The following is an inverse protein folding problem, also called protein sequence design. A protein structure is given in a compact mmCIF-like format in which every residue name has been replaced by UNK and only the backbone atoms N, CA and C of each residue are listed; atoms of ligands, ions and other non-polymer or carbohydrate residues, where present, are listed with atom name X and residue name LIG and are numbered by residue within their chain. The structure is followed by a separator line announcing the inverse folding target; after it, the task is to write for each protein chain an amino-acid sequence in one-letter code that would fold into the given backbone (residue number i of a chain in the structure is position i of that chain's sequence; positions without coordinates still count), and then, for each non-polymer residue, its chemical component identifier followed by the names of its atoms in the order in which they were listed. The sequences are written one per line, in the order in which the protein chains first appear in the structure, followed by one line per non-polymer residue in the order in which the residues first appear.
data_IF_937695007952
#
_entry.id   IF_937695007952
#
_cell.length_a   1.000
_cell.length_b   1.000
_cell.length_c   1.000
_cell.angle_alpha   90.00
_cell.angle_beta   90.00
_cell.angle_gamma   90.00
#
_symmetry.space_group_name_H-M   'P 1'
#
loop_
_entity.id
_entity.type
_entity.pdbx_description
1 polymer ?
#
# COMPACT_ATOMS: atom_id res chain seq x y z
N UNK A 1 -18.70 -17.05 3.79
CA UNK A 1 -18.57 -18.51 3.01
C UNK A 1 -16.80 -18.43 2.44
N UNK A 2 -16.34 -17.26 1.36
CA UNK A 2 -15.26 -17.32 1.03
C UNK A 2 -14.14 -17.61 2.30
N UNK A 3 -14.10 -16.56 3.10
CA UNK A 3 -13.24 -16.46 4.62
C UNK A 3 -12.91 -17.75 4.92
N UNK A 4 -14.14 -18.53 5.37
CA UNK A 4 -14.48 -19.69 6.04
C UNK A 4 -13.54 -20.84 4.85
N UNK A 5 -13.59 -21.02 4.00
CA UNK A 5 -13.42 -22.11 3.05
C UNK A 5 -11.78 -21.72 2.33
N UNK A 6 -11.50 -20.57 3.05
CA UNK A 6 -9.76 -19.97 2.37
C UNK A 6 -8.77 -20.18 4.19
N UNK A 7 -9.43 -19.87 5.23
CA UNK A 7 -8.47 -19.37 6.49
C UNK A 7 -7.88 -20.82 6.62
N UNK A 8 -7.59 -22.17 6.41
CA UNK A 8 -6.29 -23.00 6.49
C UNK A 8 -5.20 -22.32 5.13
N UNK A 9 -5.42 -21.57 4.19
CA UNK A 9 -4.55 -21.56 3.34
C UNK A 9 -3.44 -20.60 3.95
N UNK A 10 -2.43 -21.12 3.57
CA UNK A 10 -1.25 -20.19 4.08
C UNK A 10 0.25 -19.43 2.84
N UNK A 11 -0.46 -19.64 1.30
CA UNK A 11 0.70 -19.41 0.96
C UNK A 11 0.62 -17.91 0.00
N UNK A 12 -0.80 -17.62 0.48
CA UNK A 12 -1.65 -15.60 -0.34
C UNK A 12 -2.50 -15.40 0.82
N UNK A 13 -2.68 -14.35 1.01
CA UNK A 13 -3.71 -13.44 1.26
C UNK A 13 -4.50 -12.47 0.30
N UNK A 14 -5.65 -13.13 -0.46
CA UNK A 14 -6.45 -11.44 -0.44
C UNK A 14 -7.25 -11.14 0.09
N UNK A 15 -7.02 -9.34 -0.21
CA UNK A 15 -7.77 -8.43 1.10
C UNK A 15 -8.63 -7.48 -0.23
N UNK A 16 -9.93 -7.48 -0.14
CA UNK A 16 -10.46 -6.94 -1.00
C UNK A 16 -11.41 -5.72 0.29
N UNK A 17 -10.71 -4.55 -0.27
CA UNK A 17 -11.12 -3.00 0.13
C UNK A 17 -12.32 -2.51 -0.36
N UNK A 18 -13.25 -2.92 0.37
CA UNK A 18 -14.44 -2.25 -0.42
C UNK A 18 -15.17 -1.02 0.74
N UNK A 19 -15.09 0.11 0.06
CA UNK A 19 -15.48 1.30 0.37
C UNK A 19 -13.99 1.93 1.31
N UNK A 20 -13.05 1.81 0.64
CA UNK A 20 -11.74 2.25 1.75
C UNK A 20 -11.66 3.90 0.88
N UNK A 21 -10.90 4.47 2.27
CA UNK A 21 -10.64 5.97 1.67
C UNK A 21 -9.18 6.15 2.53
N UNK A 22 -8.24 6.28 1.90
CA UNK A 22 -6.67 6.85 2.61
C UNK A 22 -7.16 7.88 3.19
N UNK A 23 -7.79 9.14 2.55
CA UNK A 23 -8.05 10.78 3.37
C UNK A 23 -8.64 10.32 5.07
N UNK A 24 -9.74 9.15 5.13
CA UNK A 24 -10.26 8.97 5.95
C UNK A 24 -10.06 8.14 6.99
N UNK A 25 -8.98 7.06 6.66
CA UNK A 25 -8.42 6.50 7.54
C UNK A 25 -7.05 7.47 8.12
N UNK A 26 -6.62 8.06 7.60
CA UNK A 26 -5.72 9.14 7.80
C UNK A 26 -6.10 10.20 8.87
N UNK A 27 -7.17 10.91 8.78
CA UNK A 27 -7.81 11.93 9.91
C UNK A 27 -8.56 10.94 11.14
N UNK A 28 -8.91 9.48 10.81
CA UNK A 28 -9.07 8.87 11.80
C UNK A 28 -8.13 8.70 12.68
N UNK A 29 -7.01 7.70 12.26
CA UNK A 29 -5.44 7.69 12.64
C UNK A 29 -5.22 9.18 13.50
N UNK A 30 -5.21 10.30 12.90
CA UNK A 30 -5.14 11.69 13.89
C UNK A 30 -5.59 11.63 14.63
N UNK A 31 -7.18 11.34 14.51
CA UNK A 31 -8.12 11.47 16.00
C UNK A 31 -7.80 10.62 16.67
N UNK A 32 -7.00 9.68 16.70
CA UNK A 32 -6.97 8.13 17.39
C UNK A 32 -5.92 8.73 18.24
N UNK A 33 -4.69 9.30 17.97
CA UNK A 33 -3.52 9.82 18.00
C UNK A 33 -3.68 10.89 18.97
N UNK A 34 -4.06 12.13 18.53
CA UNK A 34 -4.77 12.99 19.44
C UNK A 34 -5.28 12.87 21.16
N UNK A 35 -6.22 11.98 20.78
CA UNK A 35 -6.89 11.25 22.04
C UNK A 35 -6.26 10.75 22.91
N UNK A 36 -5.18 10.11 22.53
CA UNK A 36 -3.79 9.69 23.06
C UNK A 36 -3.17 10.06 23.97
N UNK A 37 -2.47 11.32 22.95
CA UNK A 37 -1.70 12.00 23.67
C UNK A 37 -2.58 13.25 24.97
N UNK A 38 -3.95 13.44 24.27
CA UNK A 38 -4.74 14.29 25.48
C UNK A 38 -4.76 13.49 26.59
N UNK A 39 -5.10 12.23 26.71
CA UNK A 39 -5.03 11.58 28.23
C UNK A 39 -3.89 11.38 28.94
N UNK A 40 -2.50 11.56 27.97
CA UNK A 40 -1.24 11.21 28.52
C UNK A 40 -0.74 9.72 28.31
N UNK A 41 -1.66 9.16 27.75
CA UNK A 41 -1.03 7.51 26.73
C UNK A 41 0.32 7.83 25.93
N UNK A 42 0.39 8.94 25.35
CA UNK A 42 1.36 9.07 24.38
C UNK A 42 2.01 10.25 24.68
N UNK A 43 3.39 10.42 24.42
CA UNK A 43 4.01 11.80 24.48
C UNK A 43 4.18 12.04 22.97
N UNK A 44 4.24 13.24 22.69
CA UNK A 44 4.19 13.59 21.33
C UNK A 44 5.63 13.09 20.40
N UNK A 45 6.45 13.33 21.48
CA UNK A 45 7.70 13.08 20.80
C UNK A 45 7.85 11.43 20.18
N UNK A 46 7.26 10.58 20.67
CA UNK A 46 6.76 9.09 20.11
C UNK A 46 6.43 9.01 18.86
N UNK A 47 6.06 10.43 18.15
CA UNK A 47 4.96 10.08 17.15
C UNK A 47 5.92 9.95 16.08
N UNK A 48 6.26 9.00 15.05
CA UNK A 48 6.86 8.99 14.07
C UNK A 48 6.05 7.91 13.10
N UNK A 49 6.60 7.83 11.92
CA UNK A 49 6.00 6.93 10.83
C UNK A 49 5.86 5.52 10.98
N UNK A 50 6.26 5.06 12.12
CA UNK A 50 6.04 3.44 12.57
C UNK A 50 4.77 3.31 13.44
N UNK A 51 4.59 4.10 14.36
CA UNK A 51 3.41 4.63 15.01
C UNK A 51 2.24 4.91 14.26
N UNK A 52 2.25 6.04 13.32
CA UNK A 52 0.91 6.38 12.72
C UNK A 52 0.61 5.01 11.61
N UNK A 53 1.06 4.47 11.01
CA UNK A 53 1.17 3.44 10.51
C UNK A 53 0.26 2.09 10.85
N UNK A 54 0.64 1.95 12.66
CA UNK A 54 -0.15 1.25 13.59
C UNK A 54 -1.53 1.64 13.68
N UNK A 55 -1.79 2.78 13.00
CA UNK A 55 -2.94 3.69 13.52
C UNK A 55 -3.92 3.45 12.31
N UNK A 56 -3.25 2.79 11.40
CA UNK A 56 -4.08 2.82 9.47
C UNK A 56 -4.55 1.83 9.48
N UNK A 57 -5.81 1.67 8.88
CA UNK A 57 -6.65 -0.03 8.61
C UNK A 57 -6.34 -0.93 8.33
N UNK A 58 -4.79 -0.90 7.67
CA UNK A 58 -3.69 -1.81 7.15
C UNK A 58 -2.66 -2.12 7.86
N UNK A 59 -2.78 -1.50 9.47
CA UNK A 59 -1.44 -1.88 10.53
C UNK A 59 -0.71 -2.83 10.50
N UNK A 60 -1.65 -4.68 9.96
CA UNK A 60 -0.94 -5.90 9.78
C UNK A 60 -0.44 -6.14 8.71
N UNK A 61 -0.63 -4.94 7.42
CA UNK A 61 -0.78 -5.80 6.06
C UNK A 61 0.83 -4.93 5.30
N UNK A 62 2.12 -5.55 5.03
CA UNK A 62 2.76 -4.60 4.09
C UNK A 62 2.11 -4.03 3.35
N UNK A 63 3.60 -2.82 3.24
CA UNK A 63 2.88 -1.78 2.57
C UNK A 63 3.00 -2.59 0.97
N UNK A 64 2.61 -1.83 -0.23
CA UNK A 64 2.80 -2.59 -1.42
C UNK A 64 4.07 -1.81 -2.47
N UNK A 65 4.83 -2.96 -2.72
CA UNK A 65 5.15 -3.16 -3.92
C UNK A 65 5.21 -2.62 -5.09
N UNK A 66 3.86 -2.73 -5.45
CA UNK A 66 3.46 -2.91 -6.97
C UNK A 66 2.18 -2.35 -6.89
N UNK A 67 1.84 -1.17 -7.64
CA UNK A 67 0.22 -0.87 -7.65
C UNK A 67 -0.88 -0.74 -9.20
N UNK A 68 -1.07 -1.74 -9.40
CA UNK A 68 -1.53 -1.66 -10.99
C UNK A 68 -2.87 -0.98 -10.79
N UNK A 69 -2.64 -0.17 -11.40
CA UNK A 69 -3.81 0.71 -12.21
C UNK A 69 -5.03 0.37 -13.99
N UNK A 70 -6.04 -0.20 -13.71
CA UNK A 70 -6.65 -0.68 -14.80
C UNK A 70 -6.91 0.37 -15.73
N UNK A 71 -7.87 0.57 -17.30
CA UNK A 71 -8.74 1.41 -17.47
C UNK A 71 -7.94 2.62 -17.85
N UNK A 72 -6.67 2.74 -18.45
CA UNK A 72 -6.31 4.00 -19.08
C UNK A 72 -6.33 4.70 -17.81
N UNK A 73 -6.83 4.78 -16.33
CA UNK A 73 -6.63 6.02 -15.39
C UNK A 73 -5.37 6.35 -15.11
N UNK A 74 -4.55 7.37 -14.96
CA UNK A 74 -2.98 7.85 -14.22
C UNK A 74 -3.36 8.49 -12.86
N UNK A 75 -4.03 7.78 -12.39
CA UNK A 75 -4.22 8.61 -10.54
C UNK A 75 -4.43 7.29 -9.64
N UNK A 76 -4.22 7.45 -8.89
CA UNK A 76 -4.38 6.77 -7.59
C UNK A 76 -5.95 6.82 -6.32
N UNK A 77 -6.98 7.79 -7.22
CA UNK A 77 -7.98 8.12 -6.82
C UNK A 77 -8.02 7.68 -5.07
N UNK A 78 -7.57 8.75 -4.60
CA UNK A 78 -7.49 8.47 -2.77
C UNK A 78 -7.78 7.17 -2.68
N UNK A 79 -6.34 6.02 -3.05
CA UNK A 79 -6.45 4.30 -2.51
C UNK A 79 -4.93 4.31 -1.97
N UNK A 80 -4.81 4.03 -0.92
CA UNK A 80 -3.15 3.74 -0.14
C UNK A 80 -2.56 4.86 -0.32
N UNK A 81 -3.07 5.94 0.38
CA UNK A 81 -1.83 7.42 -0.06
C UNK A 81 -0.69 7.40 0.77
N UNK A 82 -0.85 7.06 1.88
CA UNK A 82 0.29 6.49 3.07
C UNK A 82 1.11 5.14 2.29
N UNK A 83 0.22 4.17 2.36
CA UNK A 83 1.34 3.20 2.23
C UNK A 83 2.03 2.85 1.17
N UNK A 84 1.31 3.23 -0.12
CA UNK A 84 1.85 3.42 -1.64
C UNK A 84 3.11 4.27 -2.05
N UNK A 85 3.41 5.35 -1.01
CA UNK A 85 4.39 6.22 -0.96
C UNK A 85 5.47 5.67 -1.61
N UNK A 86 5.94 4.88 -1.97
CA UNK A 86 7.49 3.81 -2.24
C UNK A 86 6.97 2.72 -3.19
N UNK A 87 5.53 2.84 -3.37
CA UNK A 87 5.37 1.76 -4.42
C UNK A 87 5.41 2.28 -5.82
N UNK A 88 5.58 1.37 -7.07
CA UNK A 88 5.81 1.00 -8.09
C UNK A 88 5.12 1.30 -8.50
N UNK A 89 3.89 2.00 -9.82
CA UNK A 89 3.24 2.02 -10.46
C UNK A 89 3.28 1.80 -11.78
N UNK A 90 2.13 1.00 -11.77
CA UNK A 90 1.84 0.02 -13.48
C UNK A 90 0.40 0.61 -13.67
N UNK A 91 0.58 1.24 -15.17
CA UNK A 91 -0.76 2.06 -15.77
C UNK A 91 -1.01 0.99 -17.30
N UNK A 92 -2.04 0.38 -16.77
CA UNK A 92 -2.55 -0.09 -18.21
C UNK A 92 -4.15 0.51 -18.91
N UNK A 93 -4.03 0.34 -19.91
CA UNK A 93 -5.73 0.44 -20.59
C UNK A 93 -6.35 -0.53 -20.44
N UNK A 94 -6.08 -1.38 -20.74
CA UNK A 94 -6.94 -2.41 -20.18
C UNK A 94 -7.78 -2.38 -19.07
N UNK A 95 -9.39 -2.67 -19.43
CA UNK A 95 -10.68 -2.56 -18.58
C UNK A 95 -10.33 -3.62 -17.18
N UNK A 96 -10.87 -3.44 -16.28
CA UNK A 96 -10.86 -4.83 -15.24
C UNK A 96 -11.44 -5.88 -15.27
N UNK A 97 -12.59 -5.82 -16.01
CA UNK A 97 -13.22 -7.30 -16.76
C UNK A 97 -12.39 -7.67 -17.90
N UNK A 98 -11.31 -7.16 -18.53
CA UNK A 98 -10.70 -7.67 -19.59
C UNK A 98 -8.90 -8.20 -18.98
N UNK A 99 -8.90 -8.06 -17.23
CA UNK A 99 -7.29 -7.86 -17.08
C UNK A 99 -7.16 -9.13 -16.78
N UNK A 100 -6.34 -10.13 -17.57
CA UNK A 100 -6.48 -11.34 -17.62
C UNK A 100 -4.84 -11.43 -16.74
N UNK A 101 -4.99 -13.14 -16.66
CA UNK A 101 -3.51 -13.32 -15.55
C UNK A 101 -2.45 -12.95 -16.57
N UNK A 102 -2.09 -13.25 -18.04
CA UNK A 102 -1.33 -12.50 -18.85
C UNK A 102 -1.09 -11.41 -18.57
N UNK A 103 -2.00 -10.29 -18.80
CA UNK A 103 -1.38 -8.64 -18.06
C UNK A 103 -0.96 -8.52 -16.66
N UNK A 104 -1.07 -9.69 -15.91
CA UNK A 104 -0.95 -9.31 -14.57
C UNK A 104 0.81 -9.96 -14.30
N UNK A 105 0.80 -10.83 -15.22
CA UNK A 105 2.29 -11.30 -15.33
C UNK A 105 3.22 -10.67 -16.43
N UNK A 106 2.45 -9.81 -17.42
CA UNK A 106 3.19 -8.54 -17.63
C UNK A 106 4.04 -7.23 -16.95
N UNK A 107 2.45 -6.78 -15.74
CA UNK A 107 2.75 -5.79 -14.98
C UNK A 107 4.03 -6.36 -13.52
N UNK A 108 4.04 -7.87 -13.36
CA UNK A 108 5.33 -8.38 -12.57
C UNK A 108 6.54 -8.49 -13.52
N UNK A 109 5.98 -8.56 -14.79
CA UNK A 109 7.73 -8.65 -15.92
C UNK A 109 8.44 -7.03 -15.86
N UNK A 110 7.48 -6.02 -15.53
CA UNK A 110 7.80 -4.56 -15.91
C UNK A 110 8.48 -4.32 -14.64
N UNK A 111 7.97 -4.92 -13.71
CA UNK A 111 8.29 -4.37 -12.12
C UNK A 111 9.79 -5.23 -11.88
N UNK A 112 10.07 -6.10 -12.32
CA UNK A 112 10.92 -7.05 -12.06
C UNK A 112 12.31 -6.34 -12.98
N UNK A 113 11.67 -5.65 -14.14
CA UNK A 113 13.00 -4.97 -14.83
C UNK A 113 13.49 -3.29 -14.35
N UNK A 114 12.47 -2.66 -13.09
CA UNK A 114 13.09 -1.17 -12.95
C UNK A 114 13.56 -1.70 -11.82
N UNK A 115 14.42 -0.49 -11.60
CA UNK A 115 15.51 0.07 -10.50
C UNK A 115 15.10 0.71 -9.33
N UNK A 116 14.76 -0.21 -8.22
CA UNK A 116 14.06 0.11 -7.36
C UNK A 116 14.84 1.18 -6.39
N UNK A 117 14.62 2.58 -6.28
CA UNK A 117 15.49 3.40 -5.95
C UNK A 117 15.34 3.96 -4.42
N UNK A 118 14.02 4.31 -4.05
CA UNK A 118 13.62 4.32 -2.52
C UNK A 118 13.94 5.75 -2.17
N UNK A 119 13.87 6.39 -2.92
CA UNK A 119 14.62 8.08 -2.96
C UNK A 119 15.97 8.27 -2.79
N UNK A 120 17.01 7.21 -3.27
CA UNK A 120 18.36 7.31 -3.43
C UNK A 120 18.34 7.49 -5.15
N UNK A 121 19.56 8.18 -4.94
CA UNK A 121 19.85 7.92 -6.24
C UNK A 121 20.82 6.69 -7.40
N UNK A 122 20.64 6.32 -8.34
CA UNK A 122 21.95 5.06 -8.64
C UNK A 122 22.70 4.83 -8.11
N UNK A 123 23.88 5.52 -8.35
CA UNK A 123 25.06 5.90 -7.54
C UNK A 123 25.45 5.44 -6.24
N UNK A 124 24.24 5.95 -5.19
CA UNK A 124 24.06 5.53 -4.64
C UNK A 124 23.54 4.11 -3.97
N UNK A 125 22.68 3.54 -4.58
CA UNK A 125 22.88 1.87 -4.72
C UNK A 125 23.43 1.08 -5.09
N UNK A 126 24.28 1.79 -5.79
CA UNK A 126 25.67 0.60 -6.68
C UNK A 126 26.89 0.83 -5.71
N UNK A 127 27.14 1.60 -4.66
CA UNK A 127 28.34 1.96 -3.61
C UNK A 127 27.32 1.24 -2.30
N UNK A 128 26.15 0.74 -1.71
CA UNK A 128 25.67 -0.11 -0.77
C UNK A 128 25.66 -1.39 -1.31
N UNK A 129 26.37 -1.91 -1.79
CA UNK A 129 26.18 -3.39 -2.53
C UNK A 129 27.71 -3.92 -2.32
#
# INVERSE_FOLDING_TARGET
EGIELTKQNNRMTLILALNYSAKWEIIEAVKSIANRVKNGDLEIENIDATLFSNYLTTKDIPDPELLIRTSGEHRISNYLLWQAAYAELYFTPILWPDFSKEHFYSAILDFQNRERRFGMTSEQISKGN
#
